data_IF_070704214214
#
_entry.id   IF_070704214214
#
_cell.length_a   1.000
_cell.length_b   1.000
_cell.length_c   1.000
_cell.angle_alpha   90.00
_cell.angle_beta   90.00
_cell.angle_gamma   90.00
#
_symmetry.space_group_name_H-M   'P 1'
#
loop_
_entity.id
_entity.type
_entity.pdbx_description
1 polymer ?
#
# COMPACT_ATOMS: atom_id res chain seq x y z
N UNK A 1 5.74 3.88 -6.68
CA UNK A 1 6.10 3.59 -4.86
C UNK A 1 6.82 2.23 -5.07
N UNK A 2 8.04 2.69 -4.76
CA UNK A 2 8.93 1.04 -4.84
C UNK A 2 9.05 0.10 -3.89
N UNK A 3 8.98 1.15 -2.43
CA UNK A 3 9.24 0.82 -1.41
C UNK A 3 7.71 -0.33 -1.14
N UNK A 4 6.45 0.85 -1.48
CA UNK A 4 5.19 -0.14 -1.35
C UNK A 4 5.21 -1.51 -1.16
N UNK A 5 5.34 -1.62 -2.75
CA UNK A 5 5.60 -2.93 -3.55
C UNK A 5 6.82 -3.72 -3.16
N UNK A 6 7.44 -3.51 -2.44
CA UNK A 6 9.07 -4.00 -1.71
C UNK A 6 8.27 -4.83 -0.71
N UNK A 7 7.37 -3.80 0.29
CA UNK A 7 7.65 -3.96 1.59
C UNK A 7 6.18 -4.73 1.48
N UNK A 8 5.22 -4.70 -0.03
CA UNK A 8 4.18 -5.66 0.19
C UNK A 8 4.53 -7.54 -0.43
N UNK A 9 6.04 -7.46 -1.08
CA UNK A 9 6.68 -8.54 -1.60
C UNK A 9 7.25 -9.28 -0.14
N UNK A 10 7.78 -8.07 0.26
CA UNK A 10 8.62 -9.16 1.94
C UNK A 10 7.47 -9.77 2.65
N UNK A 11 6.40 -9.43 3.08
CA UNK A 11 4.80 -9.82 3.44
C UNK A 11 4.31 -11.18 2.60
N UNK A 12 5.08 -11.59 1.62
CA UNK A 12 4.73 -12.55 0.88
C UNK A 12 2.91 -12.42 0.12
N UNK A 13 2.25 -10.81 0.37
CA UNK A 13 1.09 -10.64 -0.09
C UNK A 13 1.30 -10.03 -1.75
N UNK A 14 0.13 -10.65 -2.17
CA UNK A 14 -0.26 -10.20 -3.68
C UNK A 14 -1.08 -8.85 -3.60
N UNK A 15 -1.26 -8.09 -4.52
CA UNK A 15 -1.97 -6.59 -4.81
C UNK A 15 -3.57 -7.36 -4.10
N UNK A 16 -4.34 -8.28 -4.25
CA UNK A 16 -5.35 -8.97 -4.01
C UNK A 16 -5.50 -8.69 -2.66
N UNK A 17 -4.48 -9.21 -2.09
CA UNK A 17 -4.51 -9.73 -0.07
C UNK A 17 -4.83 -8.33 0.11
N UNK A 18 -3.61 -7.24 -0.30
CA UNK A 18 -3.60 -5.99 0.30
C UNK A 18 -4.98 -5.10 0.39
N UNK A 19 -5.52 -5.28 -1.26
CA UNK A 19 -7.27 -4.38 -1.57
C UNK A 19 -8.07 -5.12 -0.55
N UNK A 20 -7.85 -6.14 -0.49
CA UNK A 20 -9.15 -7.15 0.18
C UNK A 20 -9.35 -6.76 1.73
N UNK A 21 -7.96 -6.31 2.52
CA UNK A 21 -7.72 -6.27 3.81
C UNK A 21 -8.47 -4.14 4.52
N UNK A 22 -7.54 -3.17 3.32
CA UNK A 22 -8.53 -1.86 3.38
C UNK A 22 -9.47 -1.73 2.43
N UNK A 23 -10.12 -3.32 2.15
CA UNK A 23 -11.06 -2.89 1.56
C UNK A 23 -11.52 -1.58 0.39
N UNK A 24 -10.27 -2.16 -0.69
CA UNK A 24 -10.59 -1.65 -1.82
C UNK A 24 -10.53 -2.50 -2.86
N UNK A 25 -10.30 -2.45 -4.27
CA UNK A 25 -10.05 -2.99 -5.58
C UNK A 25 -8.70 -3.38 -5.48
N UNK A 26 -8.43 -4.45 -6.06
CA UNK A 26 -7.02 -4.94 -6.58
C UNK A 26 -6.20 -3.99 -7.75
N UNK A 27 -7.11 -3.53 -8.25
CA UNK A 27 -6.99 -2.00 -9.50
C UNK A 27 -6.79 -0.49 -8.93
N UNK A 28 -7.27 -0.14 -7.67
CA UNK A 28 -7.04 0.37 -6.69
C UNK A 28 -5.98 0.56 -6.39
N UNK A 29 -5.57 -0.66 -5.48
CA UNK A 29 -3.82 -0.71 -5.23
C UNK A 29 -3.19 -0.91 -6.04
N UNK A 30 -3.06 -1.26 -7.03
CA UNK A 30 -2.54 -1.44 -7.90
C UNK A 30 -2.08 0.21 -8.62
N UNK A 31 -2.88 1.12 -8.92
CA UNK A 31 -2.82 2.53 -9.04
C UNK A 31 -2.23 3.46 -8.42
N UNK A 32 -2.24 2.90 -6.91
CA UNK A 32 -1.57 3.51 -5.74
C UNK A 32 0.16 3.22 -5.88
N UNK A 33 0.56 1.66 -6.11
CA UNK A 33 1.50 1.20 -6.21
C UNK A 33 2.48 1.80 -7.59
N UNK A 34 2.14 2.32 -8.51
CA UNK A 34 2.16 2.62 -9.93
C UNK A 34 2.05 3.98 -10.03
N UNK A 35 2.02 5.32 -8.71
CA UNK A 35 1.38 6.45 -8.31
C UNK A 35 0.80 7.09 -9.40
N UNK A 36 -0.42 6.24 -10.00
CA UNK A 36 -1.19 6.48 -11.21
C UNK A 36 -2.56 7.16 -10.56
N UNK A 37 -2.55 7.45 -9.24
CA UNK A 37 -3.57 7.90 -8.13
C UNK A 37 -3.13 8.70 -6.79
N UNK A 38 -3.38 9.38 -6.36
CA UNK A 38 -3.28 10.27 -5.02
C UNK A 38 -4.07 9.70 -3.84
N UNK A 39 -3.01 9.31 -3.42
CA UNK A 39 -3.16 8.15 -2.20
C UNK A 39 -3.56 9.55 -1.10
N UNK A 40 -4.89 8.69 -0.15
CA UNK A 40 -5.61 10.22 0.59
C UNK A 40 -4.88 9.26 1.77
N UNK A 41 -5.00 10.55 3.23
CA UNK A 41 -4.19 9.70 4.41
C UNK A 41 -4.92 8.36 4.90
N UNK A 42 -6.13 8.29 4.93
CA UNK A 42 -6.99 7.32 5.77
C UNK A 42 -6.49 6.11 5.05
N UNK A 43 -6.43 6.24 3.82
CA UNK A 43 -6.41 4.71 3.26
C UNK A 43 -4.37 4.64 2.86
N UNK A 44 -3.50 5.30 3.38
CA UNK A 44 -2.20 5.11 3.76
C UNK A 44 -2.05 4.62 5.29
N UNK A 45 -2.72 4.82 5.51
CA UNK A 45 -2.45 4.67 7.01
C UNK A 45 -3.31 3.05 7.81
N UNK A 46 -4.68 2.48 6.78
CA UNK A 46 -4.70 1.61 6.79
C UNK A 46 -3.92 0.32 5.47
N UNK A 47 -3.10 1.03 4.69
CA UNK A 47 -2.11 0.40 4.07
C UNK A 47 -0.86 -0.05 4.81
N UNK A 48 -0.94 0.72 5.47
CA UNK A 48 0.24 0.34 6.42
C UNK A 48 0.05 -0.51 7.29
N UNK A 49 -0.78 -0.04 8.36
CA UNK A 49 -1.14 -1.57 9.31
C UNK A 49 -1.63 -2.58 8.40
N UNK A 50 -2.14 -2.71 7.25
CA UNK A 50 -2.08 -4.14 6.42
C UNK A 50 -0.67 -4.69 6.47
N UNK A 51 0.28 -3.84 6.20
CA UNK A 51 1.54 -3.93 5.90
C UNK A 51 2.28 -4.06 7.16
N UNK A 52 1.95 -3.99 8.38
CA UNK A 52 2.55 -3.85 9.58
C UNK A 52 3.99 -2.58 9.29
N UNK A 53 3.59 -1.87 8.87
CA UNK A 53 4.96 -0.77 8.53
C UNK A 53 4.46 0.70 9.20
N UNK A 54 5.19 1.44 9.31
CA UNK A 54 4.99 3.02 9.86
C UNK A 54 4.86 4.00 8.42
N UNK A 55 3.29 4.42 8.04
CA UNK A 55 3.17 5.53 7.50
C UNK A 55 4.06 6.36 6.78
N UNK A 56 4.68 6.96 7.75
CA UNK A 56 6.05 7.77 7.14
C UNK A 56 7.21 6.95 6.79
N UNK A 57 7.27 5.72 7.31
CA UNK A 57 8.59 5.34 6.72
C UNK A 57 8.39 4.71 5.10
N UNK A 58 6.65 4.16 5.20
CA UNK A 58 6.28 3.94 4.00
C UNK A 58 6.10 4.61 2.58
N UNK A 59 5.53 6.16 2.69
CA UNK A 59 5.42 6.61 1.94
C UNK A 59 5.95 8.18 2.14
N UNK A 60 6.84 8.51 2.94
CA UNK A 60 7.58 9.64 3.06
C UNK A 60 9.11 9.66 2.96
N UNK A 61 9.56 8.53 3.73
CA UNK A 61 11.07 8.53 3.30
C UNK A 61 11.72 8.42 2.35
N UNK A 62 12.24 9.05 1.92
CA UNK A 62 13.12 9.02 0.67
C UNK A 62 14.57 8.72 0.71
#
# INVERSE_FOLDING_TARGET
>A
MLKLKEKRLEKGMSCEDVANIVGITKMHYWYIENEKRTLKIDLAQKIAEALEEDPKELFFNS
#
